data_IF_635505213176
#
_entry.id   IF_635505213176
#
_cell.length_a   1.000
_cell.length_b   1.000
_cell.length_c   1.000
_cell.angle_alpha   90.00
_cell.angle_beta   90.00
_cell.angle_gamma   90.00
#
_symmetry.space_group_name_H-M   'P 1'
#
loop_
_entity.id
_entity.type
_entity.pdbx_description
1 polymer ?
#
# COMPACT_ATOMS: atom_id res chain seq x y z
N UNK A 1 -20.93 39.32 33.21
CA UNK A 1 -20.51 37.68 33.11
C UNK A 1 -21.65 37.37 32.41
N UNK A 2 -21.52 36.81 31.04
CA UNK A 2 -22.43 35.77 30.26
C UNK A 2 -21.90 34.73 30.79
N UNK A 3 -22.60 33.59 30.48
CA UNK A 3 -22.33 32.37 30.81
C UNK A 3 -21.95 32.29 29.72
N UNK A 4 -20.81 31.27 29.60
CA UNK A 4 -20.42 30.65 28.57
C UNK A 4 -20.94 29.39 28.12
N UNK A 5 -22.18 29.75 27.05
CA UNK A 5 -22.72 28.17 26.55
C UNK A 5 -22.15 27.25 26.44
N UNK A 6 -21.76 26.15 27.13
CA UNK A 6 -21.05 25.35 26.31
C UNK A 6 -22.06 24.35 25.58
N UNK A 7 -21.40 24.12 23.95
CA UNK A 7 -22.03 24.07 23.14
C UNK A 7 -21.74 22.60 23.33
N UNK A 8 -22.62 21.99 23.81
CA UNK A 8 -22.84 20.35 24.08
C UNK A 8 -22.89 19.52 22.31
N UNK A 9 -21.54 19.03 22.11
CA UNK A 9 -22.05 18.85 20.25
C UNK A 9 -23.02 17.35 20.85
N UNK A 10 -23.37 17.50 19.70
CA UNK A 10 -24.95 16.51 19.77
C UNK A 10 -24.21 15.29 19.79
N UNK A 11 -24.63 13.85 20.75
CA UNK A 11 -24.03 13.27 20.93
C UNK A 11 -24.89 12.27 19.80
N UNK A 12 -23.25 12.13 18.43
CA UNK A 12 -23.73 11.58 17.36
C UNK A 12 -23.68 10.27 17.40
N UNK A 13 -24.72 9.54 18.45
CA UNK A 13 -25.10 8.17 18.07
C UNK A 13 -25.54 7.74 17.16
N UNK A 14 -24.91 8.10 15.77
CA UNK A 14 -25.56 6.97 15.12
C UNK A 14 -24.88 5.64 14.85
N UNK A 15 -26.16 4.56 14.77
CA UNK A 15 -25.93 3.42 14.70
C UNK A 15 -24.87 2.90 13.42
N UNK A 16 -24.26 2.45 13.49
CA UNK A 16 -23.16 1.73 12.52
C UNK A 16 -24.50 1.48 10.77
N UNK A 17 -25.20 1.26 11.30
CA UNK A 17 -26.64 0.57 10.43
C UNK A 17 -27.09 1.11 9.65
N UNK A 18 -27.15 2.81 10.31
CA UNK A 18 -27.96 4.19 9.53
C UNK A 18 -26.52 4.98 8.67
N UNK A 19 -25.37 4.21 8.02
CA UNK A 19 -24.69 4.60 7.43
C UNK A 19 -24.99 4.62 5.67
N UNK A 20 -25.36 5.90 5.33
CA UNK A 20 -26.42 6.14 4.10
C UNK A 20 -25.18 5.70 3.11
N UNK A 21 -25.92 5.28 2.08
CA UNK A 21 -25.44 4.86 0.92
C UNK A 21 -24.32 6.45 -0.05
N UNK A 22 -25.19 7.54 0.62
CA UNK A 22 -24.46 8.72 -0.19
C UNK A 22 -22.73 8.75 0.22
N UNK A 23 -23.16 8.20 2.02
CA UNK A 23 -21.33 8.41 2.79
C UNK A 23 -20.59 7.70 2.30
N UNK A 24 -20.84 6.45 1.43
CA UNK A 24 -19.98 5.55 0.65
C UNK A 24 -19.46 6.19 -0.63
N UNK A 25 -20.31 7.05 -1.27
CA UNK A 25 -19.99 7.93 -2.67
C UNK A 25 -19.34 8.97 -2.11
N UNK A 26 -19.67 9.64 -1.12
CA UNK A 26 -18.28 11.11 -0.41
C UNK A 26 -17.12 10.34 -0.33
N UNK A 27 -16.79 9.17 0.69
CA UNK A 27 -15.92 8.75 0.78
C UNK A 27 -15.30 8.26 -0.20
N UNK A 28 -15.78 7.28 -1.41
CA UNK A 28 -15.07 7.23 -2.71
C UNK A 28 -14.89 8.04 -3.55
N UNK A 29 -15.56 9.75 -3.50
CA UNK A 29 -15.27 10.17 -3.92
C UNK A 29 -14.21 10.94 -3.44
N UNK A 30 -13.87 11.32 -2.22
CA UNK A 30 -12.75 11.61 -1.65
C UNK A 30 -11.25 10.57 -1.77
N UNK A 31 -11.39 9.06 -2.12
CA UNK A 31 -10.57 8.92 -2.42
C UNK A 31 -9.82 8.74 -3.74
N UNK A 32 -10.89 9.35 -4.57
CA UNK A 32 -10.52 9.71 -6.01
C UNK A 32 -9.78 11.25 -6.42
N UNK A 33 -10.01 11.94 -5.01
CA UNK A 33 -9.42 13.32 -5.06
C UNK A 33 -7.92 13.36 -4.74
N UNK A 34 -7.49 12.57 -4.00
CA UNK A 34 -6.00 11.91 -3.49
C UNK A 34 -5.19 11.03 -4.46
N UNK A 35 -4.75 11.80 -5.32
CA UNK A 35 -3.83 10.57 -6.03
C UNK A 35 -3.63 8.90 -5.24
N UNK A 36 -3.03 7.61 -5.48
CA UNK A 36 -2.61 6.75 -5.24
C UNK A 36 -1.43 6.58 -4.11
N UNK A 37 -1.13 6.49 -3.23
CA UNK A 37 0.33 6.67 -2.72
C UNK A 37 0.76 5.26 -2.68
N UNK A 38 2.27 4.82 -3.80
CA UNK A 38 2.74 3.53 -3.66
C UNK A 38 4.39 4.05 -3.88
N UNK A 39 4.63 2.86 -2.63
CA UNK A 39 6.26 2.71 -2.62
C UNK A 39 6.50 1.19 -3.69
N UNK A 40 7.98 2.24 -4.13
CA UNK A 40 8.67 0.77 -4.43
C UNK A 40 9.66 0.84 -4.39
N UNK A 41 10.25 -0.65 -3.22
CA UNK A 41 11.31 -1.61 -3.13
C UNK A 41 12.27 -2.28 -4.43
N UNK A 42 12.86 -1.77 -4.50
CA UNK A 42 13.99 -2.90 -5.70
C UNK A 42 15.68 -1.75 -5.17
N UNK A 43 16.80 -2.96 -4.99
CA UNK A 43 17.96 -2.70 -5.24
C UNK A 43 18.50 -2.62 -6.75
N UNK A 44 17.81 -2.63 -7.71
CA UNK A 44 17.73 -2.52 -9.29
C UNK A 44 16.97 -1.40 -9.67
N UNK A 45 18.24 -0.28 -10.02
CA UNK A 45 17.84 1.33 -10.46
C UNK A 45 17.08 1.29 -11.46
N UNK A 46 17.29 -0.19 -12.84
CA UNK A 46 16.60 0.26 -13.70
C UNK A 46 14.85 -0.26 -13.30
N UNK A 47 14.90 -1.40 -12.71
CA UNK A 47 13.70 -2.21 -12.16
C UNK A 47 12.69 -1.08 -11.12
N UNK A 48 13.16 -0.63 -10.81
CA UNK A 48 12.74 0.35 -9.82
C UNK A 48 12.41 1.54 -10.43
N UNK A 49 12.95 2.46 -11.47
CA UNK A 49 12.65 3.44 -12.24
C UNK A 49 11.33 3.05 -13.42
N UNK A 50 11.22 1.88 -13.51
CA UNK A 50 10.65 1.23 -14.82
C UNK A 50 8.81 1.12 -14.21
N UNK A 51 9.42 0.53 -13.04
CA UNK A 51 7.95 0.25 -12.22
C UNK A 51 7.52 1.96 -11.83
N UNK A 52 7.83 2.39 -11.23
CA UNK A 52 7.87 3.44 -10.64
C UNK A 52 7.32 4.82 -11.52
N UNK A 53 7.85 4.93 -12.87
CA UNK A 53 7.36 5.05 -14.32
C UNK A 53 6.28 5.36 -14.68
N UNK A 54 6.04 3.74 -14.85
CA UNK A 54 4.77 3.19 -15.33
C UNK A 54 3.31 3.38 -14.47
N UNK A 55 3.66 3.65 -13.16
CA UNK A 55 2.26 3.72 -12.55
C UNK A 55 2.26 5.41 -11.83
N UNK A 56 3.61 5.97 -12.39
CA UNK A 56 3.27 7.67 -12.26
C UNK A 56 2.60 8.18 -13.46
N UNK A 57 2.40 7.40 -14.60
CA UNK A 57 1.89 7.67 -15.74
C UNK A 57 0.10 7.34 -16.11
N UNK A 58 -0.06 6.56 -14.53
CA UNK A 58 -1.33 6.65 -14.25
C UNK A 58 -2.02 7.43 -13.12
N UNK A 59 -1.10 8.33 -12.87
CA UNK A 59 -1.43 9.53 -11.97
C UNK A 59 -1.67 9.02 -10.27
N UNK A 60 -0.78 7.94 -10.27
CA UNK A 60 -0.07 7.29 -8.99
C UNK A 60 1.31 7.98 -8.56
N UNK A 61 1.09 8.70 -7.41
CA UNK A 61 2.49 9.05 -6.23
C UNK A 61 2.89 8.42 -5.94
N UNK A 62 4.34 8.24 -6.55
CA UNK A 62 5.19 7.16 -6.44
C UNK A 62 6.40 7.51 -5.68
N UNK A 63 6.93 6.87 -4.37
CA UNK A 63 8.20 7.16 -3.38
C UNK A 63 9.19 6.19 -3.66
N UNK A 64 10.04 6.24 -3.78
CA UNK A 64 11.35 4.72 -4.13
C UNK A 64 12.14 4.39 -2.88
N UNK A 65 12.51 3.58 -2.95
CA UNK A 65 13.65 2.46 -1.76
C UNK A 65 14.24 1.70 -2.66
N UNK A 66 15.60 2.11 -2.69
CA UNK A 66 17.01 1.04 -2.75
C UNK A 66 17.13 0.08 -2.00
N UNK A 67 16.64 0.30 -0.86
CA UNK A 67 16.75 -0.82 0.14
C UNK A 67 15.72 -1.01 1.10
N UNK A 68 15.81 -2.10 2.26
CA UNK A 68 15.07 -2.24 3.58
C UNK A 68 15.03 -1.32 4.45
N UNK A 69 16.07 -0.39 4.67
CA UNK A 69 16.50 0.61 5.41
C UNK A 69 15.73 2.39 4.76
N UNK A 70 15.76 2.21 3.73
CA UNK A 70 15.41 3.10 3.12
C UNK A 70 13.64 2.96 3.02
N UNK A 71 13.27 2.23 2.85
CA UNK A 71 11.61 1.50 2.96
C UNK A 71 11.50 1.58 4.21
N UNK A 72 11.65 1.45 4.98
CA UNK A 72 11.06 1.53 6.73
C UNK A 72 11.57 3.10 6.93
N UNK A 73 12.33 3.92 6.53
CA UNK A 73 12.16 5.19 6.77
C UNK A 73 11.11 5.88 6.03
N UNK A 74 11.15 5.72 5.10
CA UNK A 74 10.29 6.37 4.17
C UNK A 74 8.64 6.61 4.94
N UNK A 75 8.10 4.80 4.84
CA UNK A 75 7.15 4.73 5.59
C UNK A 75 6.67 5.27 7.07
N UNK A 76 7.95 5.14 7.92
CA UNK A 76 7.96 6.05 9.18
C UNK A 76 7.89 7.53 9.09
N UNK A 77 8.05 8.28 8.56
CA UNK A 77 8.02 9.92 8.46
C UNK A 77 6.92 10.15 7.18
N UNK A 78 6.69 9.59 6.23
CA UNK A 78 5.98 10.36 5.51
C UNK A 78 4.58 10.39 6.15
N UNK A 79 3.69 11.12 6.00
CA UNK A 79 2.45 11.65 6.76
C UNK A 79 1.52 11.14 5.95
N UNK A 80 1.41 11.19 4.52
CA UNK A 80 0.04 10.19 3.61
C UNK A 80 0.17 8.77 4.40
N UNK A 81 -0.55 8.42 4.08
CA UNK A 81 -0.61 6.49 4.21
C UNK A 81 -0.41 5.57 2.35
N UNK A 82 0.02 4.76 2.45
CA UNK A 82 0.61 4.40 1.30
C UNK A 82 -0.59 3.06 1.07
N UNK A 83 -0.89 3.65 -0.33
CA UNK A 83 -2.28 2.39 -0.74
C UNK A 83 -1.60 1.04 -0.88
N UNK A 84 -0.17 1.02 -1.41
CA UNK A 84 0.27 -0.15 -1.84
C UNK A 84 1.86 0.03 -1.93
N UNK A 85 2.20 -1.49 -1.76
CA UNK A 85 4.03 -1.00 -1.68
C UNK A 85 4.19 -2.50 -2.43
N UNK A 86 5.16 -2.04 -3.88
CA UNK A 86 5.84 -3.23 -4.65
C UNK A 86 7.19 -3.31 -3.92
N UNK A 87 7.50 -4.59 -3.29
CA UNK A 87 8.44 -5.11 -3.09
C UNK A 87 9.17 -5.79 -3.40
N UNK A 88 10.67 -6.07 -3.82
CA UNK A 88 11.70 -6.79 -4.28
C UNK A 88 11.96 -7.85 -2.93
N UNK A 89 11.98 -8.74 -3.42
CA UNK A 89 12.19 -10.45 -1.90
C UNK A 89 13.58 -9.92 -1.59
N UNK A 90 14.61 -9.57 -2.91
CA UNK A 90 15.76 -9.79 -2.29
C UNK A 90 16.33 -7.87 -2.17
N UNK A 91 16.64 -7.72 -1.40
CA UNK A 91 17.44 -6.83 -0.82
C UNK A 91 18.49 -6.30 -0.17
N UNK A 92 19.87 -5.60 -0.86
CA UNK A 92 21.15 -5.65 0.01
C UNK A 92 21.23 -5.81 1.39
N UNK A 93 20.46 -5.23 2.04
CA UNK A 93 20.25 -5.49 3.08
C UNK A 93 19.26 -6.23 4.13
N UNK A 94 18.23 -7.00 3.33
CA UNK A 94 17.34 -7.90 3.41
C UNK A 94 17.06 -8.80 2.93
N UNK A 95 16.90 -10.15 2.68
CA UNK A 95 16.78 -10.85 1.60
C UNK A 95 15.70 -11.82 2.24
N UNK A 96 14.71 -12.10 3.12
CA UNK A 96 13.77 -12.58 3.39
C UNK A 96 12.50 -11.70 3.82
N UNK A 97 11.48 -12.52 3.87
CA UNK A 97 10.31 -12.00 4.06
C UNK A 97 10.01 -11.45 5.69
N UNK A 98 11.31 -10.51 6.58
CA UNK A 98 11.14 -10.08 7.39
C UNK A 98 10.85 -8.73 7.38
N UNK A 99 10.86 -7.77 6.09
CA UNK A 99 10.45 -6.61 5.62
C UNK A 99 9.20 -6.83 5.25
N UNK A 100 8.78 -7.68 4.75
CA UNK A 100 7.10 -8.08 4.45
C UNK A 100 6.24 -7.70 6.02
N UNK A 101 6.73 -8.83 6.92
CA UNK A 101 6.33 -8.54 8.15
C UNK A 101 5.92 -7.04 9.10
N UNK A 102 7.01 -6.59 9.04
CA UNK A 102 7.70 -5.79 9.69
C UNK A 102 6.17 -4.34 8.80
N UNK A 103 6.56 -4.41 7.46
CA UNK A 103 5.45 -3.51 6.72
C UNK A 103 4.08 -3.60 7.04
N UNK A 104 3.40 -4.82 7.03
CA UNK A 104 2.25 -5.29 7.22
C UNK A 104 1.67 -5.29 9.09
N UNK A 105 3.03 -4.61 9.65
CA UNK A 105 2.20 -4.18 10.70
C UNK A 105 2.16 -2.96 10.83
N UNK A 106 2.83 -2.21 10.23
CA UNK A 106 3.06 -0.31 10.16
C UNK A 106 2.04 0.45 9.43
N UNK A 107 1.58 -0.30 8.24
CA UNK A 107 0.87 -0.52 7.16
C UNK A 107 -0.20 -1.32 6.80
N UNK A 108 -1.02 -1.71 7.81
CA UNK A 108 -1.84 -3.08 7.35
C UNK A 108 -2.65 -2.93 6.31
N UNK A 109 -3.46 -1.01 6.04
CA UNK A 109 -4.34 -0.53 5.07
C UNK A 109 -3.40 -1.13 3.52
N UNK A 110 -2.66 -1.04 3.63
CA UNK A 110 -1.93 -1.22 2.47
C UNK A 110 -1.90 -2.57 1.52
N UNK A 111 -2.17 -2.84 0.14
CA UNK A 111 -1.90 -3.56 -0.41
C UNK A 111 -0.37 -4.08 -0.65
N UNK A 112 0.25 -5.09 -0.59
CA UNK A 112 1.45 -5.56 -0.73
C UNK A 112 2.10 -6.45 -1.74
N UNK A 113 3.12 -6.06 -3.02
CA UNK A 113 3.27 -7.48 -4.08
C UNK A 113 4.38 -7.58 -3.92
N UNK A 114 4.62 -8.66 -3.81
CA UNK A 114 6.17 -8.95 -3.57
C UNK A 114 6.66 -9.45 -5.13
N UNK A 115 8.02 -8.83 -5.19
CA UNK A 115 8.77 -9.40 -6.32
C UNK A 115 9.56 -10.47 -6.39
N UNK A 116 9.76 -11.51 -6.74
CA UNK A 116 10.73 -12.66 -6.69
C UNK A 116 11.68 -13.29 -8.07
N UNK A 117 12.01 -13.23 -8.06
CA UNK A 117 13.36 -14.37 -9.51
C UNK A 117 12.83 -15.51 -9.14
N UNK A 118 13.28 -15.94 -7.81
CA UNK A 118 13.57 -17.28 -7.51
C UNK A 118 12.62 -17.90 -6.11
N UNK A 119 10.98 -17.43 -6.28
CA UNK A 119 10.49 -18.02 -5.52
C UNK A 119 9.75 -19.52 -5.21
N UNK A 120 10.02 -20.52 -3.96
CA UNK A 120 10.19 -21.33 -3.79
C UNK A 120 8.59 -21.52 -3.84
N UNK A 121 7.95 -22.51 -3.81
CA UNK A 121 6.60 -22.71 -3.31
C UNK A 121 6.26 -22.70 -2.02
N UNK A 122 7.47 -22.72 -1.22
CA UNK A 122 7.34 -22.61 0.53
C UNK A 122 7.62 -20.92 0.45
N UNK A 123 7.78 -19.94 0.01
CA UNK A 123 8.13 -18.49 -0.19
C UNK A 123 6.77 -17.88 -0.31
N UNK A 124 6.26 -18.72 -1.46
CA UNK A 124 5.44 -18.09 -2.02
C UNK A 124 3.74 -18.09 -1.27
N UNK A 125 4.40 -19.61 -0.25
CA UNK A 125 2.67 -19.92 0.14
C UNK A 125 2.78 -18.92 1.89
N UNK A 126 4.29 -18.90 2.23
CA UNK A 126 4.21 -18.04 3.45
C UNK A 126 3.92 -16.25 2.66
N UNK A 127 4.67 -15.59 1.61
CA UNK A 127 4.17 -14.16 1.50
C UNK A 127 1.88 -14.47 1.40
N UNK A 128 2.14 -15.13 0.75
CA UNK A 128 0.45 -15.55 0.75
C UNK A 128 -0.41 -15.44 1.90
N UNK A 129 0.00 -16.07 2.88
CA UNK A 129 -0.34 -16.25 4.22
C UNK A 129 -0.19 -15.04 4.82
N UNK A 130 0.58 -13.97 4.42
CA UNK A 130 0.85 -12.71 4.99
C UNK A 130 0.19 -11.88 4.40
N UNK A 131 -0.88 -12.26 3.56
CA UNK A 131 -1.44 -11.06 2.84
C UNK A 131 -0.90 -10.63 1.59
N UNK A 132 0.31 -10.74 1.00
CA UNK A 132 0.98 -10.25 0.23
C UNK A 132 0.60 -11.14 -1.34
N UNK A 133 0.40 -10.48 -2.48
CA UNK A 133 0.44 -10.90 -3.82
C UNK A 133 1.77 -11.35 -4.14
N UNK A 134 1.65 -12.32 -4.96
CA UNK A 134 3.31 -12.53 -5.49
C UNK A 134 3.52 -12.48 -7.14
N UNK A 135 4.40 -11.65 -7.60
CA UNK A 135 4.78 -11.18 -8.91
C UNK A 135 6.33 -12.12 -9.26
N UNK A 136 6.13 -13.52 -10.54
CA UNK A 136 7.63 -13.58 -10.80
C UNK A 136 7.91 -12.68 -11.56
N UNK A 137 9.30 -12.61 -11.46
CA UNK A 137 10.36 -11.79 -12.35
C UNK A 137 10.90 -13.09 -13.20
N UNK A 138 11.09 -12.34 -14.49
CA UNK A 138 10.58 -11.46 -15.58
C UNK A 138 9.20 -10.93 -15.37
N UNK A 139 8.42 -9.75 -15.54
CA UNK A 139 6.99 -9.96 -15.17
C UNK A 139 6.50 -8.73 -16.72
N UNK A 140 5.50 -9.08 -16.81
CA UNK A 140 4.82 -7.74 -17.58
C UNK A 140 4.03 -6.40 -16.88
N UNK A 141 4.57 -5.24 -17.02
CA UNK A 141 4.32 -3.93 -16.14
C UNK A 141 2.44 -3.93 -16.41
N UNK A 142 1.82 -4.65 -17.21
CA UNK A 142 0.24 -4.44 -16.97
C UNK A 142 0.07 -5.28 -15.73
N UNK A 143 0.81 -6.19 -15.48
CA UNK A 143 0.04 -7.30 -14.54
C UNK A 143 0.07 -6.64 -13.42
N UNK A 144 1.82 -5.84 -12.75
CA UNK A 144 2.68 -5.91 -12.06
C UNK A 144 1.09 -4.37 -11.59
N UNK A 145 0.68 -3.89 -12.54
CA UNK A 145 -0.61 -2.31 -12.75
C UNK A 145 -1.57 -3.10 -12.05
N UNK A 146 -2.00 -3.71 -12.80
CA UNK A 146 -3.48 -4.82 -12.26
C UNK A 146 -3.23 -4.57 -10.92
N UNK A 147 -2.14 -5.79 -10.40
CA UNK A 147 -1.92 -6.53 -8.66
C UNK A 147 -2.01 -5.17 -8.05
N UNK A 148 -1.79 -3.56 -8.10
CA UNK A 148 -1.20 -2.51 -7.52
C UNK A 148 -2.55 -1.81 -7.82
N UNK A 149 -3.29 -1.76 -8.92
CA UNK A 149 -4.31 -0.92 -8.66
C UNK A 149 -5.79 -1.67 -8.35
N UNK A 150 -5.58 -3.24 -8.54
CA UNK A 150 -7.20 -4.10 -7.78
C UNK A 150 -7.13 -4.25 -6.61
N UNK A 151 -8.05 -3.15 -5.77
CA UNK A 151 -8.14 -3.59 -4.46
C UNK A 151 -9.04 -4.89 -4.26
N UNK A 152 -9.73 -5.23 -5.01
CA UNK A 152 -11.26 -5.81 -5.00
C UNK A 152 -10.17 -7.44 -5.22
N UNK A 153 -9.71 -8.03 -5.34
CA UNK A 153 -8.45 -8.86 -5.46
C UNK A 153 -8.04 -9.22 -4.33
N UNK A 154 -8.31 -8.66 -3.25
CA UNK A 154 -7.94 -8.97 -1.67
C UNK A 154 -8.92 -8.87 -1.03
N UNK A 155 -10.07 -8.20 -1.60
CA UNK A 155 -11.65 -8.21 -0.23
C UNK A 155 -12.04 -9.79 -0.29
N UNK A 156 -11.67 -10.71 -0.86
CA UNK A 156 -12.42 -12.14 -1.13
C UNK A 156 -11.73 -12.93 0.00
#
# INVERSE_FOLDING_TARGET
>A
MTPVSCIVAPEFRRDPRDWEPDARRKISAITEIFPRHVLVVDDEPLIRWSVAESLSELGVDVEQAPDAASALRIVTTTALPFNAVVLDLRLPDMDDLSLLGTLRQLIPGASIVLMTAFGTPELVADAKAMGASVINKPFELDELKRLVLDREADAA
#
